data_IF_046936352314
#
_entry.id   IF_046936352314
#
_cell.length_a   1.000
_cell.length_b   1.000
_cell.length_c   1.000
_cell.angle_alpha   90.00
_cell.angle_beta   90.00
_cell.angle_gamma   90.00
#
_symmetry.space_group_name_H-M   'P 1'
#
loop_
_entity.id
_entity.type
_entity.pdbx_description
1 polymer ?
#
# COMPACT_ATOMS: atom_id res chain seq x y z
N UNK A 1 -15.97 10.31 -2.69
CA UNK A 1 -17.27 9.81 -3.39
C UNK A 1 -19.03 9.88 -3.02
N UNK A 2 -19.95 9.54 -3.77
CA UNK A 2 -21.25 9.31 -3.63
C UNK A 2 -21.34 8.89 -2.55
N UNK A 3 -22.55 8.92 -1.41
CA UNK A 3 -22.87 7.65 -0.45
C UNK A 3 -22.93 6.30 -1.17
N UNK A 4 -23.64 6.30 -1.90
CA UNK A 4 -23.94 4.98 -2.66
C UNK A 4 -22.50 4.25 -2.91
N UNK A 5 -21.41 4.77 -3.28
CA UNK A 5 -20.82 4.28 -3.78
C UNK A 5 -19.35 4.12 -2.66
N UNK A 6 -20.06 4.62 -1.68
CA UNK A 6 -18.66 4.92 -0.14
C UNK A 6 -18.71 3.63 0.57
N UNK A 7 -18.79 2.64 0.40
CA UNK A 7 -19.33 1.48 0.95
C UNK A 7 -17.72 0.43 2.19
N UNK A 8 -17.46 0.91 2.73
CA UNK A 8 -16.06 0.57 3.42
C UNK A 8 -16.65 -0.39 4.68
N UNK A 9 -16.20 -1.42 4.84
CA UNK A 9 -16.46 -2.15 6.07
C UNK A 9 -15.85 -1.55 7.26
N UNK A 10 -14.79 -0.89 7.08
CA UNK A 10 -13.46 -0.46 8.10
C UNK A 10 -14.26 1.10 8.44
N UNK A 11 -14.53 1.96 7.58
CA UNK A 11 -14.87 3.36 7.20
C UNK A 11 -16.66 4.05 7.64
N UNK A 12 -16.71 4.67 8.88
CA UNK A 12 -18.20 4.64 8.17
C UNK A 12 -18.37 6.66 7.34
N UNK A 13 -18.79 6.13 6.06
CA UNK A 13 -18.72 7.00 4.98
C UNK A 13 -19.89 8.28 5.58
N UNK A 14 -20.90 8.39 6.75
CA UNK A 14 -21.02 9.60 6.79
C UNK A 14 -20.52 10.45 8.14
N UNK A 15 -19.53 10.07 9.12
CA UNK A 15 -19.19 10.41 9.51
C UNK A 15 -17.26 10.55 9.09
N UNK A 16 -17.27 9.60 8.24
CA UNK A 16 -15.79 9.99 7.57
C UNK A 16 -14.45 9.39 9.01
N UNK A 17 -15.18 8.80 9.58
CA UNK A 17 -14.64 8.02 10.59
C UNK A 17 -14.27 6.59 11.14
N UNK A 18 -12.97 6.17 11.10
CA UNK A 18 -12.77 4.62 11.41
C UNK A 18 -13.73 4.13 12.23
N UNK A 19 -14.45 2.95 11.99
CA UNK A 19 -15.31 2.10 12.83
C UNK A 19 -14.51 1.96 14.05
N UNK A 20 -15.05 1.26 15.06
CA UNK A 20 -14.86 1.03 16.27
C UNK A 20 -14.08 -0.52 16.22
N UNK A 21 -12.42 -0.53 16.74
CA UNK A 21 -11.46 -1.79 16.29
C UNK A 21 -11.10 -1.55 14.91
N UNK A 22 -11.31 -0.83 14.36
CA UNK A 22 -10.25 -0.32 12.45
C UNK A 22 -9.15 -0.19 13.14
N UNK A 23 -8.09 0.00 12.08
CA UNK A 23 -7.01 0.61 12.17
C UNK A 23 -6.78 1.34 11.15
N UNK A 24 -7.43 0.94 10.01
CA UNK A 24 -7.46 1.35 8.79
C UNK A 24 -8.67 1.37 8.15
N UNK A 25 -8.80 2.06 6.72
CA UNK A 25 -9.83 1.98 5.86
C UNK A 25 -9.06 1.30 4.90
N UNK A 26 -10.06 0.34 3.89
CA UNK A 26 -9.83 -0.75 3.18
C UNK A 26 -9.43 -0.39 1.58
N UNK A 27 -9.02 1.07 1.60
CA UNK A 27 -8.58 1.77 0.30
C UNK A 27 -7.28 1.59 0.17
N UNK A 28 -7.05 0.92 1.17
CA UNK A 28 -4.72 0.69 1.39
C UNK A 28 -4.40 -0.32 1.10
N UNK A 29 -3.52 -0.82 -0.02
CA UNK A 29 -2.56 -2.17 -0.33
C UNK A 29 -2.30 -3.01 1.24
N UNK A 30 -1.74 -1.36 2.04
CA UNK A 30 -1.33 -2.44 3.54
C UNK A 30 -2.47 -2.73 4.70
N UNK A 31 -3.54 -2.39 4.37
CA UNK A 31 -5.16 -3.23 5.03
C UNK A 31 -5.78 -3.63 4.92
N UNK A 32 -6.01 -4.89 5.61
CA UNK A 32 -6.48 -6.22 5.55
C UNK A 32 -7.37 -6.56 6.67
N UNK A 33 -8.70 -6.95 6.23
CA UNK A 33 -9.59 -7.01 7.46
C UNK A 33 -9.74 -5.55 8.42
N UNK A 34 -9.75 -4.23 8.26
CA UNK A 34 -9.06 -3.24 8.68
C UNK A 34 -8.32 -3.31 9.88
N UNK A 35 -7.20 -4.37 9.61
CA UNK A 35 -6.18 -4.06 10.29
C UNK A 35 -4.82 -3.52 9.33
N UNK A 36 -3.78 -3.25 10.25
CA UNK A 36 -2.60 -2.58 9.19
C UNK A 36 -1.61 -4.39 9.42
N UNK A 37 -1.04 -4.24 8.08
CA UNK A 37 -0.30 -5.22 7.87
C UNK A 37 1.17 -4.87 8.34
N UNK A 38 1.75 -5.79 8.83
CA UNK A 38 3.13 -5.76 9.65
C UNK A 38 4.01 -4.96 8.81
N UNK A 39 5.35 -4.25 9.19
CA UNK A 39 6.31 -3.85 8.73
C UNK A 39 7.44 -4.81 8.08
N UNK A 40 7.18 -4.57 6.87
CA UNK A 40 8.11 -6.10 6.00
C UNK A 40 6.78 -6.71 5.22
N UNK A 41 5.80 -6.47 5.29
CA UNK A 41 4.82 -7.46 4.69
C UNK A 41 4.78 -6.74 2.93
N UNK A 42 4.74 -7.74 1.93
CA UNK A 42 5.24 -6.91 0.46
C UNK A 42 3.79 -6.48 0.08
N UNK A 43 3.51 -4.96 0.15
CA UNK A 43 2.45 -4.44 -0.41
C UNK A 43 2.49 -4.14 -1.96
N UNK A 44 3.86 -4.21 -2.97
CA UNK A 44 3.71 -4.08 -4.44
C UNK A 44 5.14 -5.13 -4.75
N UNK A 45 4.82 -6.01 -5.68
CA UNK A 45 5.56 -6.63 -6.27
C UNK A 45 6.33 -6.12 -7.51
N UNK A 46 7.88 -6.12 -7.77
CA UNK A 46 8.61 -5.14 -8.79
C UNK A 46 8.22 -6.07 -10.38
N UNK A 47 7.70 -4.81 -10.98
CA UNK A 47 7.47 -5.18 -12.40
C UNK A 47 8.47 -5.91 -13.45
N UNK A 48 9.54 -5.44 -13.15
CA UNK A 48 10.91 -6.02 -13.26
C UNK A 48 12.33 -6.24 -13.15
N UNK A 49 13.61 -6.17 -13.33
CA UNK A 49 14.94 -6.18 -12.77
C UNK A 49 14.99 -4.96 -12.13
N UNK A 50 14.71 -3.82 -12.56
CA UNK A 50 15.13 -2.45 -11.79
C UNK A 50 14.15 -1.60 -11.21
N UNK A 51 12.85 -2.91 -11.06
CA UNK A 51 12.17 -2.29 -9.83
C UNK A 51 12.62 -2.85 -8.71
N UNK A 52 12.15 -1.95 -7.33
CA UNK A 52 12.48 -2.46 -6.17
C UNK A 52 11.20 -2.96 -5.39
N UNK A 53 11.15 -3.85 -4.77
CA UNK A 53 9.71 -4.19 -4.06
C UNK A 53 9.52 -3.43 -2.90
N UNK A 54 8.31 -2.65 -2.53
CA UNK A 54 7.99 -2.04 -1.10
C UNK A 54 7.59 -2.99 -0.08
N UNK A 55 7.41 -2.50 0.78
CA UNK A 55 6.91 -3.34 1.91
C UNK A 55 6.23 -2.23 3.02
N UNK A 56 5.39 -2.77 3.20
CA UNK A 56 4.22 -1.70 4.93
C UNK A 56 5.22 -1.93 5.48
N UNK A 57 5.11 -0.27 6.30
CA UNK A 57 5.78 0.24 7.16
C UNK A 57 5.36 -0.25 8.58
N UNK A 58 3.72 -0.97 8.66
CA UNK A 58 3.37 -1.22 10.12
C UNK A 58 2.30 -0.52 10.39
N UNK A 59 2.69 0.97 10.17
CA UNK A 59 1.41 2.36 10.63
C UNK A 59 0.68 3.04 9.80
N UNK A 60 0.63 2.26 8.32
CA UNK A 60 -0.04 3.26 7.65
C UNK A 60 -0.91 1.90 6.22
N UNK A 61 -1.89 2.29 5.87
CA UNK A 61 -2.95 1.29 4.91
C UNK A 61 -2.36 1.22 3.64
N UNK A 62 -1.33 2.78 3.39
CA UNK A 62 -0.82 2.84 2.31
C UNK A 62 0.46 2.11 2.08
N UNK A 63 0.66 1.66 0.82
CA UNK A 63 2.70 1.41 0.43
C UNK A 63 3.23 2.08 0.26
N UNK A 64 4.27 2.46 0.97
CA UNK A 64 5.52 3.59 0.58
C UNK A 64 5.90 3.86 -1.25
N UNK A 65 5.84 4.96 -1.42
CA UNK A 65 6.35 5.22 -3.04
C UNK A 65 7.16 4.01 -3.63
N UNK A 66 6.77 3.82 -4.93
CA UNK A 66 7.17 2.91 -5.89
C UNK A 66 8.36 3.87 -5.86
N UNK A 67 9.72 2.52 -5.65
CA UNK A 67 10.88 2.98 -6.02
C UNK A 67 11.69 2.32 -6.72
N UNK A 68 12.76 3.06 -7.53
CA UNK A 68 13.30 1.95 -8.81
C UNK A 68 15.11 2.52 -8.69
N UNK A 69 15.76 1.22 -9.21
CA UNK A 69 16.87 1.65 -9.22
C UNK A 69 17.24 2.78 -9.69
N UNK A 70 18.10 3.83 -9.56
CA UNK A 70 18.42 4.86 -9.71
C UNK A 70 19.28 5.00 -11.09
N UNK A 71 19.23 6.27 -11.62
CA UNK A 71 19.77 6.15 -13.14
C UNK A 71 21.36 5.85 -13.06
N UNK A 72 21.97 5.32 -13.99
CA UNK A 72 23.08 4.22 -14.51
C UNK A 72 23.38 3.40 -13.10
N UNK A 73 22.26 2.91 -12.62
CA UNK A 73 22.77 1.35 -11.38
C UNK A 73 22.19 0.54 -12.42
N UNK A 74 23.32 -0.83 -12.86
CA UNK A 74 23.12 -1.30 -13.44
C UNK A 74 22.37 -2.68 -13.26
N UNK A 75 20.80 -3.19 -13.62
CA UNK A 75 19.66 -3.62 -13.71
C UNK A 75 20.31 -5.27 -13.28
N UNK A 76 19.27 -6.43 -12.81
CA UNK A 76 20.47 -7.44 -12.83
C UNK A 76 20.54 -8.21 -14.47
N UNK A 77 19.43 -7.64 -15.29
CA UNK A 77 19.88 -7.86 -16.93
C UNK A 77 20.84 -7.68 -17.65
N UNK A 78 21.81 -6.57 -16.75
CA UNK A 78 22.51 -5.29 -17.29
C UNK A 78 22.30 -4.74 -17.97
N UNK A 79 21.06 -4.20 -18.27
CA UNK A 79 20.36 -2.87 -18.52
C UNK A 79 20.79 -2.20 -17.67
N UNK A 80 20.98 -0.60 -18.44
CA UNK A 80 21.39 0.44 -17.59
C UNK A 80 19.74 1.18 -17.62
N UNK A 81 19.08 2.03 -16.42
CA UNK A 81 18.43 2.78 -16.32
C UNK A 81 18.39 3.93 -16.94
#
# INVERSE_FOLDING_TARGET
>A
GFPDECTDPCCDYFTCQLRPGAQCASDGPCCQNCKLQPAGWQCRLPTDDCDLPEFCLGDSSQCPPDIRLGDGEPCASGEAV
#
